data_IF_942055452223
#
_entry.id   IF_942055452223
#
_cell.length_a   1.000
_cell.length_b   1.000
_cell.length_c   1.000
_cell.angle_alpha   90.00
_cell.angle_beta   90.00
_cell.angle_gamma   90.00
#
_symmetry.space_group_name_H-M   'P 1'
#
loop_
_entity.id
_entity.type
_entity.pdbx_description
1 polymer ?
#
# COMPACT_ATOMS: atom_id res chain seq x y z
N UNK A 1 9.08 21.27 -4.62
CA UNK A 1 10.07 22.13 -4.85
C UNK A 1 11.22 21.47 -4.47
N UNK A 2 11.88 20.14 -3.86
CA UNK A 2 12.89 19.61 -3.48
C UNK A 2 13.03 18.12 -4.43
N UNK A 3 12.60 17.80 -5.68
CA UNK A 3 12.47 16.68 -6.33
C UNK A 3 12.49 15.51 -5.70
N UNK A 4 11.68 15.46 -4.93
CA UNK A 4 11.50 14.48 -3.56
C UNK A 4 10.40 14.08 -3.91
N UNK A 5 10.06 12.37 -4.35
CA UNK A 5 9.11 11.37 -4.41
C UNK A 5 8.05 11.50 -2.91
N UNK A 6 7.07 11.62 -2.96
CA UNK A 6 6.91 11.47 -1.20
C UNK A 6 5.94 9.50 -1.31
N UNK A 7 6.40 9.41 -0.42
CA UNK A 7 5.75 8.04 -0.17
C UNK A 7 4.80 7.87 0.73
N UNK A 8 3.37 8.45 0.95
CA UNK A 8 2.47 8.39 2.01
C UNK A 8 1.87 7.38 2.32
N UNK A 9 2.18 7.03 3.98
CA UNK A 9 1.71 5.62 4.95
C UNK A 9 0.59 5.83 5.53
N UNK A 10 -0.37 5.08 5.09
CA UNK A 10 -1.48 5.05 5.87
C UNK A 10 -1.93 3.48 6.29
N UNK A 11 -2.90 3.55 7.60
CA UNK A 11 -2.95 2.09 7.84
C UNK A 11 -3.88 2.61 9.61
N UNK A 12 -4.91 1.23 9.15
CA UNK A 12 -5.90 1.62 10.74
C UNK A 12 -4.83 0.40 11.45
N UNK A 13 -5.19 1.20 12.95
CA UNK A 13 -5.05 0.03 14.29
C UNK A 13 -5.93 -0.83 14.76
N UNK A 14 -5.89 -1.86 15.61
CA UNK A 14 -6.47 -2.77 15.18
C UNK A 14 -8.05 -2.59 16.22
N UNK A 15 -8.09 -1.73 16.83
CA UNK A 15 -9.50 -1.71 17.19
C UNK A 15 -10.23 -0.85 16.27
N UNK A 16 -9.84 -0.39 15.32
CA UNK A 16 -10.95 -0.07 13.82
C UNK A 16 -10.65 -1.09 13.31
N UNK A 17 -9.75 -2.11 12.93
CA UNK A 17 -9.96 -3.07 12.00
C UNK A 17 -11.29 -4.04 12.88
N UNK A 18 -11.04 -4.09 14.31
CA UNK A 18 -12.03 -5.02 14.54
C UNK A 18 -13.58 -4.61 14.51
N UNK A 19 -13.35 -3.01 14.88
CA UNK A 19 -14.94 -2.36 14.43
C UNK A 19 -15.53 -2.66 13.28
N UNK A 20 -14.73 -3.15 11.93
CA UNK A 20 -15.31 -2.99 10.80
C UNK A 20 -15.13 -1.73 10.06
N UNK A 21 -14.67 -0.53 10.60
CA UNK A 21 -14.63 0.79 10.17
C UNK A 21 -13.62 1.01 9.27
N UNK A 22 -12.23 0.04 9.11
CA UNK A 22 -10.89 0.24 8.94
C UNK A 22 -10.79 0.77 7.59
N UNK A 23 -11.98 0.45 6.45
CA UNK A 23 -11.88 1.21 5.05
C UNK A 23 -12.13 2.24 5.36
N UNK A 24 -13.44 2.98 5.67
CA UNK A 24 -13.19 4.62 6.02
C UNK A 24 -12.45 5.23 6.94
N UNK A 25 -11.84 4.68 7.77
CA UNK A 25 -10.73 5.13 8.43
C UNK A 25 -9.59 5.61 7.60
N UNK A 26 -9.33 4.51 7.23
CA UNK A 26 -7.88 4.65 5.85
C UNK A 26 -8.10 5.88 4.92
N UNK A 27 -9.31 5.21 4.70
CA UNK A 27 -10.30 6.55 3.15
C UNK A 27 -9.86 8.04 3.66
N UNK A 28 -10.65 8.36 4.83
CA UNK A 28 -10.43 9.65 5.61
C UNK A 28 -8.87 9.52 6.12
N UNK A 29 -8.36 9.34 6.21
CA UNK A 29 -6.61 9.14 6.51
C UNK A 29 -6.25 9.73 5.56
N UNK A 30 -6.10 9.00 4.27
CA UNK A 30 -5.44 9.05 2.76
C UNK A 30 -6.25 10.70 2.66
N UNK A 31 -7.47 10.78 2.44
CA UNK A 31 -7.95 12.31 2.12
C UNK A 31 -7.48 13.29 3.00
N UNK A 32 -7.72 13.26 4.05
CA UNK A 32 -6.51 14.18 4.77
C UNK A 32 -5.02 14.44 4.79
N UNK A 33 -4.37 13.85 4.33
CA UNK A 33 -2.86 13.47 4.24
C UNK A 33 -2.69 13.92 2.54
N UNK A 34 -3.48 14.16 1.74
CA UNK A 34 -3.19 14.65 0.37
C UNK A 34 -4.44 15.50 0.11
N UNK A 35 -4.94 16.38 1.33
CA UNK A 35 -5.42 17.49 1.09
C UNK A 35 -4.55 18.61 0.82
N UNK A 36 -4.18 19.33 -0.24
CA UNK A 36 -4.36 20.37 -0.93
C UNK A 36 -3.17 19.91 -1.96
N UNK A 37 -3.17 18.85 -2.35
CA UNK A 37 -2.13 17.86 -3.70
C UNK A 37 -2.79 18.62 -4.40
N UNK A 38 -2.17 19.27 -5.66
CA UNK A 38 -2.54 19.27 -7.10
C UNK A 38 -2.91 17.75 -8.02
N UNK A 39 -3.37 17.68 -8.45
CA UNK A 39 -3.15 16.15 -9.75
C UNK A 39 -1.59 15.70 -10.07
N UNK A 40 -1.06 16.88 -10.81
CA UNK A 40 0.13 16.90 -11.30
C UNK A 40 1.34 16.01 -9.79
N UNK A 41 0.80 16.31 -8.82
CA UNK A 41 1.74 16.20 -7.11
C UNK A 41 1.44 14.98 -6.64
N UNK A 42 -0.61 14.60 -7.09
CA UNK A 42 -0.41 13.25 -6.90
C UNK A 42 0.29 12.33 -7.68
N UNK A 43 0.12 12.49 -8.89
CA UNK A 43 0.47 11.53 -9.70
C UNK A 43 2.35 11.61 -9.76
N UNK A 44 3.28 11.90 -9.21
CA UNK A 44 4.10 11.71 -8.62
C UNK A 44 4.39 11.43 -7.38
N UNK A 45 3.18 11.07 -6.35
CA UNK A 45 2.94 10.45 -5.16
C UNK A 45 3.09 8.74 -4.85
N UNK A 46 3.67 8.14 -4.27
CA UNK A 46 3.32 7.08 -3.68
C UNK A 46 2.73 6.67 -2.45
N UNK A 47 1.75 5.94 -2.43
CA UNK A 47 0.96 5.58 -1.10
C UNK A 47 1.27 4.44 -0.78
N UNK A 48 1.42 4.08 0.61
CA UNK A 48 1.60 2.56 1.13
C UNK A 48 0.83 2.78 2.01
N UNK A 49 0.12 1.49 2.04
CA UNK A 49 -0.72 0.56 3.34
C UNK A 49 -0.23 0.01 4.38
N UNK A 50 -0.10 0.61 5.22
CA UNK A 50 0.34 -0.26 6.66
C UNK A 50 -0.51 -0.20 7.27
N UNK A 51 -1.03 -1.86 7.79
CA UNK A 51 -2.05 -2.60 8.62
C UNK A 51 -0.99 -2.14 10.25
N UNK A 52 -1.46 -1.15 10.91
CA UNK A 52 -0.24 -1.08 11.66
C UNK A 52 -0.79 -2.82 12.89
N UNK A 53 -1.89 -2.86 12.70
CA UNK A 53 -2.02 -4.24 13.79
C UNK A 53 -1.16 -5.60 13.32
N UNK A 54 -0.91 -5.21 12.37
CA UNK A 54 0.13 -6.25 11.26
C UNK A 54 1.34 -5.86 11.06
N UNK A 55 2.26 -4.83 11.73
CA UNK A 55 3.35 -4.76 11.75
C UNK A 55 4.28 -5.35 13.13
N UNK A 56 4.94 -6.22 12.94
CA UNK A 56 5.81 -6.41 14.16
C UNK A 56 4.74 -7.20 15.30
N UNK A 57 3.73 -7.38 15.28
CA UNK A 57 2.75 -8.00 16.18
C UNK A 57 2.55 -9.42 16.48
N UNK A 58 3.35 -10.16 14.95
CA UNK A 58 2.91 -11.63 14.86
C UNK A 58 1.74 -11.78 14.08
N UNK A 59 0.54 -10.73 13.82
CA UNK A 59 -0.77 -11.29 13.06
C UNK A 59 0.21 -10.75 11.58
N UNK A 60 -0.37 -11.46 10.70
CA UNK A 60 -0.64 -11.09 9.28
C UNK A 60 -1.90 -10.82 8.41
N UNK A 61 -1.91 -9.83 7.91
CA UNK A 61 -3.02 -9.26 6.65
C UNK A 61 -3.11 -10.40 6.03
N UNK A 62 -4.01 -11.26 5.55
CA UNK A 62 -4.22 -11.46 3.93
C UNK A 62 -3.79 -10.86 2.74
N UNK A 63 -3.57 -11.11 1.94
CA UNK A 63 -3.96 -10.67 0.26
C UNK A 63 -5.04 -9.60 0.00
N UNK A 64 -6.01 -10.86 0.17
CA UNK A 64 -7.60 -9.59 0.44
C UNK A 64 -8.12 -8.84 1.30
N UNK A 65 -7.38 -8.66 2.14
CA UNK A 65 -7.35 -7.62 3.10
C UNK A 65 -6.71 -6.83 2.83
N UNK A 66 -5.09 -6.77 1.97
CA UNK A 66 -4.51 -5.85 1.33
C UNK A 66 -4.93 -5.08 0.21
N UNK A 67 -5.94 -6.19 -0.93
CA UNK A 67 -6.88 -5.46 -2.02
C UNK A 67 -7.91 -4.56 -1.23
N UNK A 68 -8.65 -5.16 -0.38
CA UNK A 68 -9.47 -4.20 -0.08
C UNK A 68 -9.66 -2.96 0.08
N UNK A 69 -8.43 -2.23 0.71
CA UNK A 69 -7.74 -1.23 1.40
C UNK A 69 -7.20 -0.55 -0.10
N UNK A 70 -6.16 -1.38 -0.82
CA UNK A 70 -5.71 -1.06 -1.44
C UNK A 70 -6.58 -0.35 -2.76
N UNK A 71 -7.82 -1.01 -3.23
CA UNK A 71 -8.74 -0.39 -4.14
C UNK A 71 -9.63 0.77 -3.43
N UNK A 72 -9.79 0.85 -2.36
CA UNK A 72 -10.71 1.90 -1.53
C UNK A 72 -9.86 3.22 -1.83
N UNK A 73 -8.35 3.23 -1.65
CA UNK A 73 -7.35 3.94 -1.49
C UNK A 73 -7.51 4.44 -3.10
N UNK A 74 -7.38 3.82 -4.05
CA UNK A 74 -7.44 3.92 -5.84
C UNK A 74 -8.43 4.82 -6.03
N UNK A 75 -9.74 4.10 -5.58
CA UNK A 75 -11.21 5.33 -5.83
C UNK A 75 -10.72 5.96 -5.31
N UNK A 76 -10.68 5.97 -4.46
CA UNK A 76 -10.80 7.83 -3.43
C UNK A 76 -9.07 8.62 -4.53
N UNK A 77 -8.28 8.23 -4.96
CA UNK A 77 -7.44 9.25 -5.66
C UNK A 77 -8.07 9.27 -7.38
N UNK A 78 -9.13 8.77 -7.54
CA UNK A 78 -9.79 8.59 -8.69
C UNK A 78 -10.84 9.96 -8.54
N UNK A 79 -11.35 9.96 -7.27
CA UNK A 79 -12.31 10.86 -7.06
C UNK A 79 -11.61 12.46 -6.64
N UNK A 80 -10.21 12.62 -6.11
CA UNK A 80 -9.58 13.53 -6.48
C UNK A 80 -8.90 14.07 -7.22
N UNK A 81 -8.89 12.99 -8.62
CA UNK A 81 -7.26 13.76 -9.59
C UNK A 81 -7.93 13.14 -10.78
N UNK A 82 -8.90 12.04 -10.71
CA UNK A 82 -9.51 11.51 -12.25
C UNK A 82 -8.85 9.96 -12.46
N UNK A 83 -9.63 9.40 -13.45
CA UNK A 83 -8.81 7.92 -14.06
C UNK A 83 -7.13 8.20 -13.86
N UNK A 84 -6.76 8.85 -14.94
CA UNK A 84 -5.61 9.01 -15.42
C UNK A 84 -4.44 8.65 -13.96
N UNK A 85 -4.57 9.54 -13.41
CA UNK A 85 -3.87 9.73 -12.20
C UNK A 85 -3.98 8.63 -10.98
N UNK A 86 -5.23 7.92 -10.90
CA UNK A 86 -5.28 6.81 -10.11
C UNK A 86 -5.10 5.46 -11.10
N UNK A 87 -4.98 5.33 -11.92
CA UNK A 87 -4.10 4.73 -12.88
C UNK A 87 -3.21 4.39 -12.60
N UNK A 88 -2.41 5.45 -12.74
CA UNK A 88 -0.42 5.64 -13.24
C UNK A 88 -0.43 6.10 -11.44
N UNK A 89 -0.71 6.11 -10.17
CA UNK A 89 -0.24 6.14 -9.12
C UNK A 89 -0.04 4.83 -8.17
N UNK A 90 0.96 4.37 -7.55
CA UNK A 90 1.47 3.44 -7.39
C UNK A 90 1.09 3.33 -5.70
N UNK A 91 0.03 2.23 -5.38
CA UNK A 91 -0.09 1.62 -4.07
C UNK A 91 0.93 0.21 -3.44
N UNK A 92 1.45 0.87 -2.57
CA UNK A 92 2.18 -0.15 -1.73
C UNK A 92 1.53 -0.64 -0.91
N UNK A 93 1.52 -2.18 -0.57
CA UNK A 93 1.04 -2.83 0.87
C UNK A 93 2.80 -2.76 1.53
N UNK A 94 2.26 -2.48 2.49
CA UNK A 94 3.63 -2.09 3.89
C UNK A 94 3.34 -2.76 5.33
N UNK A 95 2.48 -3.91 5.39
CA UNK A 95 2.33 -4.73 6.60
C UNK A 95 3.65 -6.10 5.96
N UNK A 96 3.50 -6.51 7.21
CA UNK A 96 4.48 -8.11 6.99
C UNK A 96 4.28 -8.65 5.70
N UNK A 97 5.59 -8.84 4.82
CA UNK A 97 5.86 -9.62 3.72
C UNK A 97 7.11 -10.44 3.84
N UNK A 98 7.03 -11.36 3.24
CA UNK A 98 8.35 -12.62 3.12
C UNK A 98 8.20 -12.98 1.48
N UNK A 99 8.91 -13.91 1.27
CA UNK A 99 9.33 -14.60 0.45
C UNK A 99 8.06 -15.44 -0.34
N UNK A 100 7.30 -16.15 0.36
CA UNK A 100 6.44 -17.28 0.01
C UNK A 100 5.11 -16.00 0.20
N UNK A 101 4.73 -15.15 0.76
CA UNK A 101 3.52 -14.33 0.60
C UNK A 101 3.69 -13.11 -0.65
N UNK A 102 4.74 -12.69 -0.82
CA UNK A 102 4.88 -11.93 -1.70
C UNK A 102 4.24 -11.73 -3.08
N UNK A 103 3.94 -13.09 -3.96
CA UNK A 103 3.20 -13.26 -4.91
C UNK A 103 2.03 -13.08 -5.31
N UNK A 104 1.22 -13.69 -4.01
CA UNK A 104 0.31 -13.37 -4.19
C UNK A 104 -0.82 -11.84 -3.43
N UNK A 105 0.30 -11.39 -2.49
CA UNK A 105 -0.06 -9.95 -2.10
C UNK A 105 0.36 -9.25 -3.27
N UNK A 106 1.32 -9.23 -4.63
CA UNK A 106 1.20 -8.03 -5.29
C UNK A 106 0.58 -8.92 -6.91
N UNK A 107 0.10 -10.16 -6.80
CA UNK A 107 -1.02 -10.02 -8.08
C UNK A 107 -2.20 -9.85 -7.99
N UNK A 108 -2.65 -9.23 -6.54
CA UNK A 108 -3.82 -8.37 -7.05
C UNK A 108 -4.07 -7.02 -7.78
N UNK A 109 -4.99 -6.83 -8.06
CA UNK A 109 -5.29 -5.59 -9.15
C UNK A 109 -4.86 -4.21 -8.32
N UNK A 110 -5.17 -4.23 -7.46
CA UNK A 110 -4.70 -3.12 -6.99
C UNK A 110 -3.61 -2.95 -6.12
N UNK A 111 -3.04 -3.51 -5.88
CA UNK A 111 -1.44 -3.25 -5.01
C UNK A 111 -0.21 -3.87 -5.66
N UNK A 112 0.11 -2.31 -6.42
CA UNK A 112 1.34 -2.40 -6.83
C UNK A 112 2.62 -2.77 -6.57
N UNK A 113 2.81 -3.27 -5.34
CA UNK A 113 4.56 -3.94 -5.01
C UNK A 113 4.07 -3.55 -3.56
N UNK A 114 5.19 -3.58 -2.77
CA UNK A 114 5.12 -3.58 -1.14
C UNK A 114 6.32 -3.17 -1.02
N UNK A 115 6.42 -2.63 -0.22
CA UNK A 115 7.30 -1.69 1.05
C UNK A 115 8.04 -2.75 1.89
N UNK A 116 9.45 -2.91 2.03
CA UNK A 116 9.85 -4.41 2.35
C UNK A 116 10.45 -3.78 3.60
N UNK A 117 10.05 -4.05 5.07
CA UNK A 117 11.00 -3.69 6.34
C UNK A 117 11.92 -4.72 6.79
N UNK A 118 11.97 -5.94 7.59
CA UNK A 118 12.93 -6.49 8.51
C UNK A 118 13.14 -7.30 6.95
N UNK A 119 12.57 -7.67 6.16
CA UNK A 119 12.81 -9.03 5.00
C UNK A 119 13.83 -8.31 4.44
N UNK A 120 14.01 -7.19 3.97
CA UNK A 120 14.93 -6.19 3.53
C UNK A 120 16.46 -6.17 3.91
N UNK A 121 16.46 -6.10 5.49
CA UNK A 121 17.64 -6.23 6.00
C UNK A 121 18.55 -7.61 6.07
N UNK A 122 18.35 -8.69 5.00
CA UNK A 122 18.55 -9.61 4.67
C UNK A 122 19.13 -9.99 3.06
N UNK A 123 19.85 -9.44 2.55
CA UNK A 123 20.19 -9.10 0.66
C UNK A 123 19.76 -10.54 -0.11
N UNK A 124 19.85 -11.78 0.41
CA UNK A 124 19.66 -12.99 -0.46
C UNK A 124 18.20 -12.66 -0.49
N UNK A 125 17.60 -12.66 1.09
CA UNK A 125 16.28 -12.90 0.98
C UNK A 125 15.42 -11.93 0.56
N UNK A 126 15.71 -10.98 0.54
CA UNK A 126 15.12 -9.68 0.04
C UNK A 126 15.10 -9.55 -1.80
N UNK A 127 16.63 -10.50 -2.56
CA UNK A 127 16.35 -10.71 -3.85
C UNK A 127 15.50 -11.79 -4.26
N UNK A 128 15.11 -12.49 -3.15
CA UNK A 128 14.56 -13.45 -3.43
C UNK A 128 12.62 -13.38 -3.53
N UNK A 129 12.70 -12.32 -2.61
CA UNK A 129 11.63 -11.83 -2.73
C UNK A 129 11.32 -10.99 -3.87
N UNK A 130 12.05 -9.60 -4.76
CA UNK A 130 11.93 -9.08 -5.76
C UNK A 130 11.14 -9.84 -6.78
N UNK A 131 12.56 -11.42 -6.90
CA UNK A 131 12.31 -12.50 -7.91
C UNK A 131 10.73 -12.85 -8.01
N UNK A 132 10.08 -12.82 -6.86
CA UNK A 132 8.66 -13.49 -6.28
C UNK A 132 8.05 -12.61 -7.18
N UNK A 133 8.24 -11.66 -6.55
CA UNK A 133 7.21 -10.31 -6.90
C UNK A 133 6.90 -10.06 -8.50
N UNK A 134 8.20 -10.06 -8.93
CA UNK A 134 7.96 -9.68 -10.44
C UNK A 134 7.78 -10.58 -11.41
N UNK A 135 7.77 -11.79 -10.67
CA UNK A 135 7.30 -13.65 -11.36
C UNK A 135 5.82 -13.61 -11.23
N UNK A 136 5.59 -12.69 -9.87
CA UNK A 136 3.75 -13.09 -10.09
C UNK A 136 2.89 -11.65 -10.88
N UNK A 137 3.96 -10.69 -11.57
CA UNK A 137 3.59 -9.80 -12.28
C UNK A 137 3.59 -9.86 -13.53
N UNK A 138 3.86 -11.19 -13.77
CA UNK A 138 3.88 -11.91 -15.60
C UNK A 138 2.95 -12.19 -15.79
#
# INVERSE_FOLDING_TARGET
>A
DNDISPIVCVGEPLAVREAGTHVDYVVNQTRNSLAGLSAEQLAKTVIAYEPVWAIGTGKVASADDAQEVCAAIRELVKELAGDEVAEGIRILYGGSVKVDSVAEIVSKPDVDGGLIGGASLVGEEFAKLAANAANALN
#
